data_IF_652293893540
#
_entry.id   IF_652293893540
#
_cell.length_a   1.000
_cell.length_b   1.000
_cell.length_c   1.000
_cell.angle_alpha   90.00
_cell.angle_beta   90.00
_cell.angle_gamma   90.00
#
_symmetry.space_group_name_H-M   'P 1'
#
loop_
_entity.id
_entity.type
_entity.pdbx_description
1 polymer ?
#
# COMPACT_ATOMS: atom_id res chain seq x y z
N UNK A 1 -7.16 16.98 -17.91
CA UNK A 1 -5.78 16.57 -17.59
C UNK A 1 -6.08 15.80 -16.30
N UNK A 2 -6.10 14.46 -16.45
CA UNK A 2 -5.86 13.54 -14.82
C UNK A 2 -4.29 13.73 -14.25
N UNK A 3 -4.14 14.35 -13.32
CA UNK A 3 -2.89 14.07 -12.31
C UNK A 3 -2.95 12.45 -11.76
N UNK A 4 -2.12 11.73 -12.19
CA UNK A 4 -1.96 9.99 -11.95
C UNK A 4 -0.68 10.42 -10.53
N UNK A 5 -1.23 9.26 -9.66
CA UNK A 5 -0.35 9.16 -8.47
C UNK A 5 -0.15 7.95 -8.46
N UNK A 6 1.38 7.68 -7.35
CA UNK A 6 1.36 6.32 -6.68
C UNK A 6 1.76 6.30 -5.34
N UNK A 7 1.08 5.53 -4.65
CA UNK A 7 1.05 5.21 -3.37
C UNK A 7 1.96 4.54 -2.83
N UNK A 8 3.03 4.77 -1.69
CA UNK A 8 3.90 3.55 -1.40
C UNK A 8 3.62 3.57 -0.07
N UNK A 9 2.87 2.35 0.29
CA UNK A 9 2.61 1.55 1.48
C UNK A 9 4.01 0.77 2.22
N UNK A 10 4.72 1.40 3.34
CA UNK A 10 5.50 0.27 4.23
C UNK A 10 4.62 0.08 5.68
N UNK A 11 4.38 -1.53 5.65
CA UNK A 11 3.77 -2.00 6.57
C UNK A 11 4.71 -2.61 7.76
N UNK A 12 4.82 -1.84 8.92
CA UNK A 12 5.65 -2.35 9.61
C UNK A 12 4.75 -2.97 10.97
N UNK A 13 5.25 -3.57 12.08
CA UNK A 13 4.73 -4.23 13.01
C UNK A 13 3.99 -3.03 14.25
N UNK A 14 4.70 -1.86 13.80
CA UNK A 14 3.76 -0.86 14.94
C UNK A 14 3.18 0.38 14.32
N UNK A 15 3.98 0.82 13.08
CA UNK A 15 2.81 1.73 11.85
C UNK A 15 3.30 1.25 10.73
N UNK A 16 2.26 1.59 9.75
CA UNK A 16 1.92 1.30 8.60
C UNK A 16 2.91 3.35 8.01
N UNK A 17 3.54 3.56 7.21
CA UNK A 17 4.23 4.47 6.30
C UNK A 17 3.56 4.37 4.82
N UNK A 18 2.84 5.71 4.69
CA UNK A 18 2.21 6.35 3.70
C UNK A 18 2.97 7.32 2.83
N UNK A 19 3.33 7.14 1.46
CA UNK A 19 3.83 7.85 1.19
C UNK A 19 3.04 7.97 -0.24
N UNK A 20 2.64 9.10 -0.68
CA UNK A 20 2.19 9.84 -1.89
C UNK A 20 3.35 10.48 -2.70
N UNK A 21 3.16 10.06 -4.36
CA UNK A 21 3.98 10.52 -5.02
C UNK A 21 3.71 10.88 -6.77
N UNK A 22 4.30 11.42 -7.13
CA UNK A 22 3.52 11.79 -8.68
C UNK A 22 4.75 10.82 -9.35
N UNK A 23 4.13 10.56 -10.50
CA UNK A 23 4.68 9.43 -11.61
C UNK A 23 6.14 9.89 -11.71
N UNK A 24 6.86 10.65 -11.87
CA UNK A 24 8.11 11.37 -11.54
C UNK A 24 8.75 10.60 -10.54
N UNK A 25 8.30 10.43 -9.28
CA UNK A 25 9.06 9.75 -7.95
C UNK A 25 8.60 11.10 -7.16
N UNK A 26 8.18 12.00 -7.62
CA UNK A 26 8.78 13.40 -6.41
C UNK A 26 7.21 13.12 -5.48
N UNK A 27 8.02 13.02 -4.27
CA UNK A 27 7.53 12.76 -2.84
C UNK A 27 6.52 14.02 -2.87
N UNK A 28 4.55 14.04 -2.42
CA UNK A 28 4.20 15.12 -2.15
C UNK A 28 3.47 14.82 -0.75
N UNK A 29 3.37 13.97 -0.52
CA UNK A 29 2.93 13.88 1.37
C UNK A 29 3.43 12.80 2.07
N UNK A 30 3.94 12.91 3.14
CA UNK A 30 3.89 11.57 3.88
C UNK A 30 3.76 11.62 5.28
N UNK A 31 2.70 10.25 5.34
CA UNK A 31 2.06 10.29 6.55
C UNK A 31 1.88 8.91 7.10
N UNK A 32 1.44 8.29 8.78
CA UNK A 32 1.39 7.52 9.12
C UNK A 32 0.54 7.17 9.69
N UNK A 33 0.08 5.81 10.16
CA UNK A 33 -0.82 5.31 11.34
C UNK A 33 -0.36 4.10 11.91
N UNK A 34 -1.24 4.00 13.12
CA UNK A 34 -0.68 2.73 13.96
C UNK A 34 -0.74 1.41 13.03
N UNK A 35 -0.27 0.39 13.31
CA UNK A 35 -0.88 -0.92 12.61
C UNK A 35 -1.88 -1.37 13.15
N UNK A 36 -2.84 -2.07 12.94
CA UNK A 36 -4.05 -2.39 13.98
C UNK A 36 -3.55 -3.79 13.84
N UNK A 37 -2.68 -4.31 14.92
CA UNK A 37 -2.99 -5.84 14.90
C UNK A 37 -4.06 -6.75 15.30
N UNK A 38 -4.80 -6.66 16.25
CA UNK A 38 -5.74 -6.93 16.92
C UNK A 38 -6.67 -8.27 16.10
N UNK A 39 -7.11 -9.16 15.97
CA UNK A 39 -7.95 -9.96 15.17
C UNK A 39 -7.47 -10.20 14.01
N UNK A 40 -5.67 -10.83 14.39
CA UNK A 40 -4.85 -11.30 13.45
C UNK A 40 -4.53 -11.04 12.55
N UNK A 41 -4.67 -8.95 12.69
CA UNK A 41 -3.96 -8.26 11.74
C UNK A 41 -5.11 -8.26 10.56
N UNK A 42 -6.49 -8.57 10.95
CA UNK A 42 -7.55 -8.57 9.74
C UNK A 42 -8.11 -6.83 8.96
N UNK A 43 -7.59 -6.05 10.34
CA UNK A 43 -7.91 -4.81 9.87
C UNK A 43 -6.71 -3.83 8.82
N UNK A 44 -5.45 -3.87 8.85
CA UNK A 44 -4.90 -3.48 8.69
C UNK A 44 -4.91 -2.82 6.90
N UNK A 45 -5.43 -4.31 6.09
CA UNK A 45 -5.70 -3.67 5.11
C UNK A 45 -6.68 -2.56 4.54
N UNK A 46 -7.44 -2.84 5.35
CA UNK A 46 -8.86 -2.13 5.40
C UNK A 46 -8.65 -0.36 5.94
N UNK A 47 -7.68 -0.53 6.82
CA UNK A 47 -7.07 0.64 7.35
C UNK A 47 -6.41 1.49 6.44
N UNK A 48 -5.66 0.96 5.90
CA UNK A 48 -4.33 0.91 4.49
C UNK A 48 -5.15 2.05 3.35
N UNK A 49 -6.32 1.02 3.17
CA UNK A 49 -7.43 1.84 1.94
C UNK A 49 -8.55 3.11 2.41
N UNK A 50 -8.56 3.21 3.94
CA UNK A 50 -9.26 4.15 4.46
C UNK A 50 -8.11 5.86 4.41
N UNK A 51 -7.27 5.01 4.53
CA UNK A 51 -6.55 6.73 4.68
C UNK A 51 -5.84 6.79 3.14
N UNK A 52 -5.71 5.89 2.57
CA UNK A 52 -5.19 6.32 1.08
C UNK A 52 -6.78 7.43 0.63
N UNK A 53 -7.92 6.78 0.68
CA UNK A 53 -8.87 7.82 0.62
C UNK A 53 -9.13 8.82 0.84
N UNK A 54 -8.82 9.38 2.06
CA UNK A 54 -8.46 10.48 3.17
C UNK A 54 -7.78 11.21 2.40
N UNK A 55 -6.81 10.71 1.93
CA UNK A 55 -5.44 11.69 1.36
C UNK A 55 -6.01 12.04 -0.08
N UNK A 56 -6.87 11.21 -0.80
CA UNK A 56 -7.26 11.73 -2.45
C UNK A 56 -8.76 12.64 -1.90
N UNK A 57 -9.53 12.33 -0.71
CA UNK A 57 -10.15 13.43 -0.51
C UNK A 57 -9.91 14.51 -0.02
N UNK A 58 -8.80 14.47 0.68
CA UNK A 58 -8.16 16.03 0.83
C UNK A 58 -7.45 16.72 0.09
N UNK A 59 -6.91 15.88 -1.04
CA UNK A 59 -6.55 16.98 -2.22
C UNK A 59 -7.22 16.74 -3.55
N UNK A 60 -8.65 16.39 -3.59
CA UNK A 60 -9.22 16.37 -4.48
C UNK A 60 -8.95 15.48 -5.43
N UNK A 61 -8.98 14.25 -5.14
CA UNK A 61 -8.53 13.24 -5.99
C UNK A 61 -9.40 12.09 -6.15
N UNK A 62 -9.65 11.51 -6.97
CA UNK A 62 -10.28 10.38 -7.00
C UNK A 62 -9.19 8.77 -7.19
N UNK A 63 -10.36 7.87 -6.96
CA UNK A 63 -9.52 6.69 -7.36
C UNK A 63 -8.91 6.41 -8.67
N UNK A 64 -9.75 7.14 -9.35
CA UNK A 64 -9.08 6.81 -11.13
C UNK A 64 -7.48 7.60 -11.12
N UNK A 65 -7.47 8.93 -10.47
CA UNK A 65 -6.45 9.18 -10.16
C UNK A 65 -5.35 8.44 -9.86
N UNK A 66 -5.17 7.02 -9.35
CA UNK A 66 -4.18 6.09 -8.65
C UNK A 66 -3.91 5.51 -9.71
N UNK A 67 -2.41 6.07 -10.08
CA UNK A 67 -2.12 4.49 -10.72
C UNK A 67 -1.31 3.27 -10.48
N UNK A 68 -1.15 3.30 -9.25
CA UNK A 68 -0.97 2.37 -8.85
C UNK A 68 -0.34 2.47 -7.09
N UNK A 69 -0.42 1.44 -6.24
CA UNK A 69 -0.03 1.09 -4.67
C UNK A 69 1.09 0.11 -4.55
N UNK A 70 2.18 0.43 -3.81
CA UNK A 70 2.86 -0.50 -3.91
C UNK A 70 2.78 -0.78 -2.25
N UNK A 71 3.03 -2.07 -1.89
CA UNK A 71 2.69 -2.28 -0.36
C UNK A 71 4.19 -3.09 -0.02
N UNK A 72 4.72 -2.88 0.95
CA UNK A 72 5.76 -3.65 1.49
C UNK A 72 5.28 -4.13 3.24
N UNK A 73 5.87 -5.64 3.30
CA UNK A 73 5.63 -6.11 4.43
C UNK A 73 6.84 -6.88 4.87
N UNK A 74 6.80 -7.47 5.64
CA UNK A 74 8.17 -7.95 6.77
C UNK A 74 7.98 -9.09 6.35
N UNK A 75 7.41 -9.83 5.61
CA UNK A 75 7.59 -11.27 5.33
C UNK A 75 7.73 -11.25 4.21
N UNK A 76 7.71 -12.67 4.02
CA UNK A 76 8.08 -13.47 2.35
C UNK A 76 6.64 -13.27 1.76
N UNK A 77 6.89 -12.97 0.31
CA UNK A 77 5.81 -12.47 -0.69
C UNK A 77 6.10 -13.12 -2.02
N UNK A 78 5.07 -13.75 -2.36
CA UNK A 78 4.49 -14.10 -3.59
C UNK A 78 4.78 -13.54 -4.58
N UNK A 79 5.23 -13.72 -6.15
CA UNK A 79 4.70 -13.20 -7.55
C UNK A 79 3.47 -12.28 -7.57
N UNK A 80 2.59 -13.38 -6.88
CA UNK A 80 1.13 -12.68 -6.81
C UNK A 80 0.52 -12.05 -5.61
N UNK A 81 1.42 -11.69 -4.69
CA UNK A 81 1.24 -10.81 -3.98
C UNK A 81 0.69 -11.43 -2.87
N UNK A 82 0.68 -12.58 -2.92
CA UNK A 82 0.36 -13.45 -1.54
C UNK A 82 1.29 -13.83 -0.31
N UNK A 83 1.40 -13.03 1.01
CA UNK A 83 2.11 -13.29 2.23
C UNK A 83 1.45 -14.39 2.76
N UNK A 84 3.18 -15.27 2.64
CA UNK A 84 2.61 -16.60 3.25
C UNK A 84 2.68 -16.87 4.48
N UNK A 85 3.99 -16.38 5.33
CA UNK A 85 3.34 -15.62 6.56
C UNK A 85 4.25 -14.80 7.43
N UNK A 86 3.30 -13.87 8.66
CA UNK A 86 3.76 -12.70 8.88
C UNK A 86 3.82 -12.06 9.99
N UNK A 87 4.55 -13.17 11.00
CA UNK A 87 4.01 -13.49 12.58
C UNK A 87 4.08 -11.75 13.09
N UNK A 88 4.82 -10.68 12.34
CA UNK A 88 4.92 -9.55 13.20
C UNK A 88 3.28 -8.94 13.14
N UNK A 89 2.80 -9.07 12.33
CA UNK A 89 1.49 -8.73 11.66
C UNK A 89 0.27 -9.47 12.17
N UNK A 90 0.70 -10.59 12.68
CA UNK A 90 -0.70 -11.74 12.72
C UNK A 90 -0.97 -12.40 11.71
N UNK A 91 -0.51 -12.36 10.44
CA UNK A 91 -0.66 -13.15 9.46
C UNK A 91 -0.57 -14.37 9.02
N UNK A 92 -1.61 -15.15 8.92
CA UNK A 92 -0.92 -16.04 8.75
C UNK A 92 -0.47 -16.38 6.53
N UNK A 93 -1.70 -17.16 5.59
CA UNK A 93 -1.35 -16.87 4.99
C UNK A 93 -2.09 -15.43 4.19
N UNK A 94 -1.92 -14.49 3.04
CA UNK A 94 -2.60 -13.89 3.29
C UNK A 94 -2.63 -13.02 1.48
N UNK A 95 -3.77 -12.80 1.09
CA UNK A 95 -3.43 -12.15 -0.40
C UNK A 95 -4.08 -10.84 -0.35
N UNK A 96 -2.18 -10.20 -0.20
CA UNK A 96 -2.38 -8.86 -0.06
C UNK A 96 -3.05 -8.36 -1.24
N UNK A 97 -2.87 -8.48 -2.17
CA UNK A 97 -2.66 -7.88 -3.10
C UNK A 97 -4.49 -7.56 -4.04
N UNK A 98 -4.91 -9.43 -4.01
CA UNK A 98 -6.46 -9.23 -4.04
C UNK A 98 -7.26 -8.56 -2.85
N UNK A 99 -6.91 -8.81 -1.41
CA UNK A 99 -7.82 -8.28 -0.59
C UNK A 99 -8.28 -6.97 -1.02
N UNK A 100 -6.70 -6.23 -0.98
CA UNK A 100 -6.70 -4.96 -1.11
C UNK A 100 -7.23 -3.59 -2.18
N UNK A 101 -7.56 -5.31 -3.71
CA UNK A 101 -8.33 -4.86 -4.85
C UNK A 101 -9.44 -4.49 -4.50
N UNK A 102 -10.15 -5.19 -3.45
CA UNK A 102 -11.58 -5.16 -3.00
C UNK A 102 -12.06 -3.89 -2.39
N UNK A 103 -11.11 -3.28 -1.62
CA UNK A 103 -11.08 -2.28 -0.75
C UNK A 103 -10.81 -1.08 -1.78
N UNK A 104 -10.06 -1.61 -2.61
CA UNK A 104 -9.81 0.11 -3.51
C UNK A 104 -9.47 -0.50 -5.11
N UNK A 105 -10.16 -0.06 -6.02
CA UNK A 105 -10.19 -1.02 -7.14
C UNK A 105 -8.78 -0.27 -7.89
N UNK A 106 -7.36 -0.21 -7.59
CA UNK A 106 -6.26 -0.19 -8.57
C UNK A 106 -5.64 -1.24 -8.42
N UNK A 107 -4.04 -0.60 -9.36
CA UNK A 107 -3.08 -2.05 -9.57
C UNK A 107 -2.24 -1.59 -8.05
N UNK A 108 -2.20 -3.14 -7.57
CA UNK A 108 -1.65 -3.20 -6.58
C UNK A 108 -0.14 -4.03 -6.52
N UNK A 109 0.87 -3.97 -6.25
CA UNK A 109 2.01 -4.73 -6.42
C UNK A 109 3.01 -4.60 -4.95
N UNK A 110 3.04 -5.70 -4.22
CA UNK A 110 3.42 -6.58 -3.03
C UNK A 110 4.67 -6.89 -3.18
N UNK A 111 5.59 -6.44 -2.19
CA UNK A 111 7.23 -7.20 -1.85
C UNK A 111 7.35 -7.01 -0.42
N UNK A 112 8.63 -7.38 -0.27
CA UNK A 112 9.03 -7.89 1.34
C UNK A 112 9.91 -6.83 1.57
N UNK A 113 10.13 -5.49 1.05
CA UNK A 113 10.53 -4.51 1.73
C UNK A 113 9.51 -3.24 1.53
N UNK A 114 10.23 -2.10 2.20
CA UNK A 114 9.88 -0.81 1.40
C UNK A 114 9.97 -0.14 0.25
N UNK A 115 11.48 -0.73 -0.28
CA UNK A 115 11.35 -0.59 -1.80
C UNK A 115 10.28 -0.67 -2.78
N UNK A 116 9.79 -1.46 -2.45
CA UNK A 116 8.30 -1.83 -3.87
C UNK A 116 8.06 -0.85 -4.12
N UNK A 117 7.46 0.50 -3.36
CA UNK A 117 6.89 2.05 -3.81
C UNK A 117 7.81 2.53 -4.59
N UNK A 118 9.16 2.48 -4.09
CA UNK A 118 10.15 2.62 -5.46
C UNK A 118 10.29 1.81 -7.09
N UNK A 119 10.12 0.57 -6.46
CA UNK A 119 9.90 0.18 -8.11
C UNK A 119 8.66 0.57 -8.98
N UNK A 120 6.95 1.08 -8.18
CA UNK A 120 6.31 1.23 -8.81
C UNK A 120 6.78 2.31 -9.97
N UNK A 121 7.30 3.55 -9.58
CA UNK A 121 7.71 4.59 -10.47
C UNK A 121 8.54 4.92 -10.68
N UNK A 122 9.62 3.89 -10.10
CA UNK A 122 11.45 3.76 -11.36
C UNK A 122 11.09 2.47 -12.18
N UNK A 123 9.99 2.07 -12.01
CA UNK A 123 9.86 0.98 -13.25
C UNK A 123 10.46 1.57 -14.40
N UNK A 124 11.20 0.58 -15.35
CA UNK A 124 11.81 1.71 -16.28
C UNK A 124 10.30 1.76 -17.13
N UNK A 125 10.47 2.82 -17.33
CA UNK A 125 9.70 3.34 -18.51
C UNK A 125 9.94 2.86 -19.80
#
# INVERSE_FOLDING_TARGET
>A
MMNKVLFGIDIGGTTVKCGLFTLNGELLEKSEIPTDKQDNGSRILSDVAAHIRNILEKRCLTVSDVAGVGIGVPGAVTPDGIVNKCVNLGWDIKDVAKEMQTFLPVFVKVGNDANMACLLYTSPS
#
